data_IF_058797106286
#
_entry.id   IF_058797106286
#
_cell.length_a   1.000
_cell.length_b   1.000
_cell.length_c   1.000
_cell.angle_alpha   90.00
_cell.angle_beta   90.00
_cell.angle_gamma   90.00
#
_symmetry.space_group_name_H-M   'P 1'
#
loop_
_entity.id
_entity.type
_entity.pdbx_description
1 polymer ?
#
# COMPACT_ATOMS: atom_id res chain seq x y z
N UNK A 1 15.04 32.61 8.53
CA UNK A 1 14.03 31.46 7.97
C UNK A 1 14.29 31.04 7.12
N UNK A 2 14.75 29.76 7.11
CA UNK A 2 15.51 28.35 6.04
C UNK A 2 14.05 28.12 5.15
N UNK A 3 13.84 28.93 4.22
CA UNK A 3 12.92 28.38 2.95
C UNK A 3 13.32 26.89 2.49
N UNK A 4 12.88 25.52 2.81
CA UNK A 4 13.19 24.27 1.96
C UNK A 4 12.74 24.33 1.06
N UNK A 5 13.83 24.73 0.12
CA UNK A 5 13.79 24.50 -1.24
C UNK A 5 13.32 22.90 -1.98
N UNK A 6 12.38 22.71 -2.23
CA UNK A 6 11.87 21.06 -3.13
C UNK A 6 13.19 21.41 -3.97
N UNK A 7 14.28 20.55 -2.96
CA UNK A 7 15.63 20.14 -3.70
C UNK A 7 15.50 18.27 -4.79
N UNK A 8 14.42 18.91 -6.16
CA UNK A 8 14.58 17.69 -7.46
C UNK A 8 15.40 17.84 -8.21
N UNK A 9 15.59 17.35 -8.75
CA UNK A 9 16.58 16.70 -9.86
C UNK A 9 15.64 16.27 -10.99
N UNK A 10 14.99 16.92 -12.10
CA UNK A 10 14.13 16.11 -13.24
C UNK A 10 15.12 16.36 -14.12
N UNK A 11 15.04 14.71 -14.83
CA UNK A 11 15.76 14.36 -16.38
C UNK A 11 14.36 14.17 -17.34
N UNK A 12 13.69 14.95 -18.20
CA UNK A 12 12.77 14.94 -18.79
C UNK A 12 12.29 16.46 -19.15
N UNK A 13 11.16 16.59 -19.32
CA UNK A 13 10.04 17.42 -19.67
C UNK A 13 8.72 17.70 -18.81
N UNK A 14 9.04 18.66 -18.05
CA UNK A 14 7.35 19.17 -17.27
C UNK A 14 6.46 17.85 -16.33
N UNK A 15 7.90 17.30 -15.54
CA UNK A 15 7.53 16.10 -14.72
C UNK A 15 7.52 15.08 -15.32
N UNK A 16 7.55 15.05 -16.48
CA UNK A 16 7.71 13.83 -17.21
C UNK A 16 9.14 12.89 -17.82
N UNK A 17 9.54 12.19 -16.90
CA UNK A 17 10.93 11.41 -17.55
C UNK A 17 11.50 10.63 -15.80
N UNK A 18 12.67 10.93 -15.66
CA UNK A 18 13.37 10.12 -14.42
C UNK A 18 13.80 11.38 -13.48
N UNK A 19 12.69 11.31 -12.63
CA UNK A 19 12.77 12.36 -10.90
C UNK A 19 13.32 11.89 -9.75
N UNK A 20 14.37 12.60 -9.54
CA UNK A 20 15.31 12.17 -8.35
C UNK A 20 14.76 13.25 -7.48
N UNK A 21 14.54 13.05 -6.06
CA UNK A 21 14.04 14.01 -4.68
C UNK A 21 12.58 13.99 -4.65
N UNK A 22 12.06 15.49 -3.94
CA UNK A 22 10.78 15.51 -3.77
C UNK A 22 9.94 16.30 -4.53
N UNK A 23 9.99 16.06 -5.81
CA UNK A 23 8.34 16.87 -6.91
C UNK A 23 7.24 16.38 -6.49
N UNK A 24 6.67 17.36 -6.27
CA UNK A 24 5.01 17.02 -6.08
C UNK A 24 4.34 16.18 -7.02
N UNK A 25 4.34 16.36 -8.17
CA UNK A 25 4.14 15.24 -9.37
C UNK A 25 5.40 14.52 -10.56
N UNK A 26 5.01 13.80 -10.59
CA UNK A 26 5.89 12.75 -11.20
C UNK A 26 5.11 11.94 -12.31
N UNK A 27 5.50 12.03 -13.68
CA UNK A 27 5.26 10.96 -14.43
C UNK A 27 6.42 10.11 -14.95
N UNK A 28 6.36 9.25 -14.56
CA UNK A 28 7.60 8.17 -15.23
C UNK A 28 8.08 7.27 -14.35
N UNK A 29 9.54 7.36 -14.23
CA UNK A 29 10.76 6.76 -13.47
C UNK A 29 10.88 8.25 -12.28
N UNK A 30 10.70 7.47 -10.52
CA UNK A 30 10.52 8.18 -9.57
C UNK A 30 11.78 7.69 -9.03
N UNK A 31 12.96 8.39 -7.98
CA UNK A 31 13.94 7.31 -7.24
C UNK A 31 13.72 8.40 -6.03
N UNK A 32 14.10 8.37 -4.96
CA UNK A 32 13.66 9.11 -3.61
C UNK A 32 14.18 8.46 -2.48
N UNK A 33 15.14 8.82 -1.59
CA UNK A 33 14.99 7.94 -0.25
C UNK A 33 13.69 8.35 0.92
N UNK A 34 12.87 9.05 0.81
CA UNK A 34 12.34 9.62 1.71
C UNK A 34 11.41 11.12 0.83
N UNK A 35 9.89 10.64 0.77
CA UNK A 35 8.85 11.13 0.49
C UNK A 35 7.99 11.57 1.30
N UNK A 36 7.82 12.93 0.48
CA UNK A 36 7.38 13.92 1.94
C UNK A 36 6.09 14.85 0.66
N UNK A 37 4.86 15.14 1.62
CA UNK A 37 3.91 16.02 0.23
C UNK A 37 4.12 15.89 -0.97
N UNK A 38 3.76 14.74 -1.47
CA UNK A 38 3.27 14.33 -2.91
C UNK A 38 2.44 14.12 -3.23
N UNK A 39 1.62 14.74 -4.38
CA UNK A 39 0.56 14.58 -4.60
C UNK A 39 0.12 13.48 -5.75
N UNK A 40 1.16 13.62 -6.25
CA UNK A 40 0.40 12.66 -7.71
C UNK A 40 1.77 11.78 -8.32
N UNK A 41 1.88 10.27 -8.36
CA UNK A 41 2.86 9.93 -9.00
C UNK A 41 1.88 8.97 -9.92
N UNK A 42 2.55 9.02 -11.22
CA UNK A 42 1.96 7.72 -12.64
C UNK A 42 3.02 7.56 -13.27
N UNK A 43 3.42 6.28 -12.42
CA UNK A 43 4.31 5.21 -13.11
C UNK A 43 5.04 4.33 -12.41
N UNK A 44 6.30 4.55 -12.08
CA UNK A 44 7.46 3.64 -11.28
C UNK A 44 8.13 4.63 -10.37
N UNK A 45 7.72 4.17 -9.21
CA UNK A 45 8.54 5.05 -7.95
C UNK A 45 8.60 3.90 -7.07
N UNK A 46 10.55 4.15 -6.99
CA UNK A 46 11.16 3.55 -5.48
C UNK A 46 11.61 4.56 -4.57
N UNK A 47 11.17 4.46 -3.16
CA UNK A 47 11.60 4.94 -2.29
C UNK A 47 11.94 4.56 -1.18
N UNK A 48 12.65 4.76 -0.08
CA UNK A 48 12.66 4.39 1.13
C UNK A 48 11.57 4.62 1.83
N UNK A 49 10.83 5.06 2.19
CA UNK A 49 10.05 5.59 2.85
C UNK A 49 8.84 6.24 1.60
N UNK A 50 7.51 5.94 1.04
CA UNK A 50 7.19 6.03 0.39
C UNK A 50 5.88 7.03 0.92
N UNK A 51 5.63 7.75 0.90
CA UNK A 51 3.93 8.86 1.48
C UNK A 51 4.04 9.69 0.49
N UNK A 52 2.27 9.17 -0.46
CA UNK A 52 1.95 10.31 -1.46
C UNK A 52 0.01 10.52 -1.54
N UNK A 53 -0.31 11.42 -1.78
CA UNK A 53 -1.50 11.31 -1.88
C UNK A 53 -2.28 10.54 -2.88
N UNK A 54 -1.79 10.14 -4.07
CA UNK A 54 -2.31 9.40 -5.31
C UNK A 54 -1.17 8.89 -5.81
N UNK A 55 -1.19 7.16 -6.04
CA UNK A 55 -0.16 6.29 -7.03
C UNK A 55 -0.45 5.89 -7.60
N UNK A 56 -0.55 6.01 -8.77
CA UNK A 56 -0.72 5.21 -10.32
C UNK A 56 0.41 4.49 -10.92
N UNK A 57 0.19 3.14 -10.83
CA UNK A 57 1.31 2.51 -11.18
C UNK A 57 1.99 0.99 -10.18
N UNK A 58 3.06 1.33 -10.11
CA UNK A 58 4.13 0.85 -9.18
C UNK A 58 4.25 1.69 -8.09
N UNK A 59 4.68 1.33 -6.94
CA UNK A 59 5.20 1.95 -5.96
C UNK A 59 5.85 0.81 -5.09
N UNK A 60 7.34 1.10 -5.12
CA UNK A 60 8.41 0.25 -4.29
C UNK A 60 8.73 0.86 -2.85
N UNK A 61 8.18 0.42 -1.51
CA UNK A 61 8.77 1.20 -0.85
C UNK A 61 10.09 0.68 -0.01
N UNK A 62 10.86 0.80 0.17
CA UNK A 62 11.83 -0.90 0.63
C UNK A 62 11.78 -0.58 2.03
N UNK A 63 11.25 0.18 3.44
CA UNK A 63 10.84 0.23 4.26
C UNK A 63 9.50 0.13 4.26
N UNK A 64 8.66 1.49 4.32
CA UNK A 64 7.21 1.49 4.28
C UNK A 64 6.66 1.91 3.20
N UNK A 65 5.63 1.96 2.77
CA UNK A 65 4.67 2.37 1.60
C UNK A 65 3.28 3.23 2.19
N UNK A 66 3.68 4.55 2.50
CA UNK A 66 2.01 4.94 3.24
C UNK A 66 1.37 6.01 2.13
N UNK A 67 0.91 5.52 0.92
CA UNK A 67 0.52 6.11 0.42
C UNK A 67 -1.27 6.30 0.38
N UNK A 68 -1.81 7.58 0.22
CA UNK A 68 -3.39 7.32 0.60
C UNK A 68 -4.10 6.58 -0.39
N UNK A 69 -4.25 6.79 -1.58
CA UNK A 69 -4.98 5.75 -2.80
C UNK A 69 -3.68 5.52 -3.71
N UNK A 70 -3.56 4.23 -3.43
CA UNK A 70 -2.82 3.36 -4.56
C UNK A 70 -3.80 2.43 -5.96
N UNK A 71 -3.49 2.79 -6.98
CA UNK A 71 -4.15 2.27 -8.19
C UNK A 71 -2.95 1.83 -9.08
N UNK A 72 -2.76 0.08 -8.36
CA UNK A 72 -2.03 -0.98 -9.36
C UNK A 72 -1.07 -1.11 -8.19
N UNK A 73 -0.02 -1.29 -8.05
CA UNK A 73 1.05 -2.55 -7.62
C UNK A 73 2.05 -1.44 -6.26
N UNK A 74 1.39 -2.20 -5.42
CA UNK A 74 2.15 -1.49 -3.97
C UNK A 74 2.84 -2.45 -3.47
N UNK A 75 4.40 -2.44 -3.01
CA UNK A 75 5.28 -3.64 -2.56
C UNK A 75 5.96 -2.51 -1.17
N UNK A 76 5.79 -2.79 -0.18
CA UNK A 76 6.34 -2.15 1.06
C UNK A 76 7.39 -3.41 1.67
N UNK A 77 8.84 -2.96 1.91
CA UNK A 77 9.75 -4.04 2.05
C UNK A 77 9.23 -4.81 3.74
N UNK A 78 8.52 -3.55 4.42
CA UNK A 78 8.31 -4.27 5.94
C UNK A 78 6.94 -4.40 6.20
N UNK A 79 6.65 -2.75 5.90
CA UNK A 79 5.06 -2.82 6.33
C UNK A 79 4.11 -1.76 4.86
N UNK A 80 3.13 -1.77 4.53
CA UNK A 80 2.27 -0.97 3.61
C UNK A 80 0.93 -0.54 4.45
N UNK A 81 0.77 0.27 4.55
CA UNK A 81 -0.65 0.96 4.61
C UNK A 81 -1.12 1.96 3.56
N UNK A 82 -2.42 2.51 3.53
CA UNK A 82 -2.97 3.04 2.47
C UNK A 82 -4.45 3.16 2.85
N UNK A 83 -5.40 4.49 2.45
CA UNK A 83 -6.61 4.38 2.61
C UNK A 83 -7.54 3.68 1.75
N UNK A 84 -6.94 3.69 0.55
CA UNK A 84 -7.65 2.67 -0.42
C UNK A 84 -6.37 2.24 -1.26
N UNK A 85 -6.58 0.71 -1.53
CA UNK A 85 -5.39 0.06 -2.59
C UNK A 85 -6.21 -0.70 -3.15
N UNK A 86 -5.96 -0.60 -4.80
CA UNK A 86 -7.30 -1.04 -5.89
C UNK A 86 -5.80 -1.65 -6.73
N UNK A 87 -5.61 -3.07 -6.46
CA UNK A 87 -4.67 -3.90 -7.02
C UNK A 87 -4.28 -5.08 -6.30
N UNK A 88 -2.94 -5.08 -6.61
CA UNK A 88 -1.87 -5.89 -5.67
C UNK A 88 -1.41 -5.10 -4.64
N UNK A 89 -1.30 -5.47 -3.22
CA UNK A 89 -0.12 -4.95 -2.42
C UNK A 89 0.43 -5.70 -1.61
N UNK A 90 1.63 -6.01 -1.53
CA UNK A 90 2.72 -7.00 -0.95
C UNK A 90 3.44 -5.85 0.18
N UNK A 91 3.42 -6.74 1.48
CA UNK A 91 3.89 -6.37 2.22
C UNK A 91 4.90 -7.30 3.46
N UNK A 92 6.26 -6.54 3.50
CA UNK A 92 7.32 -8.00 3.98
C UNK A 92 6.56 -8.34 5.25
N UNK A 93 6.42 -8.03 6.53
CA UNK A 93 5.61 -7.80 7.80
C UNK A 93 4.19 -7.91 7.68
N UNK A 94 3.35 -6.73 7.64
CA UNK A 94 1.85 -6.18 7.66
C UNK A 94 1.60 -5.54 7.01
N UNK A 95 0.53 -5.46 6.65
CA UNK A 95 -0.73 -4.51 5.56
C UNK A 95 -1.51 -4.22 6.21
N UNK A 96 -1.85 -2.55 6.09
CA UNK A 96 -3.07 -2.00 6.87
C UNK A 96 -3.79 -0.95 5.97
N UNK A 97 -4.95 -1.19 5.66
CA UNK A 97 -5.91 -0.09 5.59
C UNK A 97 -7.42 0.41 5.30
N UNK A 98 -7.52 1.39 5.06
CA UNK A 98 -9.32 1.29 4.82
C UNK A 98 -9.85 0.13 3.88
N UNK A 99 -9.54 0.49 2.65
CA UNK A 99 -10.72 -0.38 1.72
C UNK A 99 -9.17 -0.81 0.76
N UNK A 100 -9.10 -2.12 0.53
CA UNK A 100 -8.41 -2.98 0.18
C UNK A 100 -9.11 -3.93 -1.00
N UNK A 101 -9.06 -3.23 -2.46
CA UNK A 101 -9.42 -4.30 -3.36
C UNK A 101 -8.39 -4.88 -4.17
N UNK A 102 -8.69 -6.27 -4.26
CA UNK A 102 -7.86 -6.81 -5.44
C UNK A 102 -7.05 -8.11 -5.11
N UNK A 103 -5.95 -7.93 -4.39
CA UNK A 103 -4.72 -8.93 -3.95
C UNK A 103 -4.02 -8.80 -2.88
N UNK A 104 -4.04 -9.04 -2.04
CA UNK A 104 -3.29 -8.58 -0.95
C UNK A 104 -2.10 -9.59 -0.15
N UNK A 105 -0.69 -9.85 -0.14
CA UNK A 105 -0.41 -10.79 0.96
C UNK A 105 0.44 -10.12 1.82
N UNK A 106 0.96 -10.32 2.82
CA UNK A 106 1.72 -10.33 3.79
C UNK A 106 2.22 -11.23 4.69
N UNK A 107 3.71 -10.65 5.11
CA UNK A 107 4.35 -11.86 5.65
C UNK A 107 3.90 -12.36 7.08
N UNK A 108 3.30 -11.17 7.88
CA UNK A 108 2.12 -12.00 9.31
C UNK A 108 0.99 -11.62 9.29
N UNK A 109 0.43 -10.52 8.70
CA UNK A 109 -1.36 -9.86 8.50
C UNK A 109 -1.40 -9.35 7.84
N UNK A 110 -2.62 -9.12 7.29
CA UNK A 110 -3.79 -8.22 6.00
C UNK A 110 -4.95 -7.66 7.61
N UNK A 111 -4.57 -6.31 7.60
CA UNK A 111 -6.00 -5.32 8.00
C UNK A 111 -6.29 -4.41 7.63
N UNK A 112 -7.94 -4.23 7.60
CA UNK A 112 -8.46 -3.44 7.04
C UNK A 112 -9.96 -2.77 7.56
N UNK A 113 -10.37 -2.25 6.85
CA UNK A 113 -11.93 -2.14 6.88
C UNK A 113 -12.63 -2.98 5.95
N UNK A 114 -12.09 -2.55 4.83
CA UNK A 114 -13.11 -3.51 4.12
C UNK A 114 -11.57 -4.48 3.33
N UNK A 115 -12.04 -5.43 2.84
CA UNK A 115 -10.97 -6.51 2.27
C UNK A 115 -11.68 -6.87 0.98
N UNK A 116 -11.62 -6.73 -0.46
CA UNK A 116 -12.25 -7.65 -1.31
C UNK A 116 -11.29 -8.21 -1.96
N UNK A 117 -11.04 -9.06 -2.35
CA UNK A 117 -10.63 -10.34 -3.11
C UNK A 117 -9.87 -11.38 -2.68
N UNK A 118 -8.52 -11.60 -2.58
CA UNK A 118 -7.79 -12.45 -2.16
C UNK A 118 -6.50 -12.26 -1.44
N UNK A 119 -6.32 -12.60 -0.39
CA UNK A 119 -5.59 -12.00 0.97
C UNK A 119 -4.76 -13.64 1.42
N UNK A 120 -3.18 -13.60 1.78
CA UNK A 120 -2.65 -14.10 1.85
C UNK A 120 -1.75 -13.68 3.04
N UNK A 121 -1.37 -14.31 4.33
CA UNK A 121 -0.74 -14.64 5.36
C UNK A 121 -0.49 -14.66 6.52
N UNK A 122 0.33 -15.02 7.21
CA UNK A 122 0.76 -16.03 8.24
C UNK A 122 -0.21 -16.62 9.22
N UNK A 123 -0.70 -15.27 9.83
CA UNK A 123 -1.81 -14.87 11.01
C UNK A 123 -3.09 -14.69 10.31
N UNK A 124 -3.31 -14.36 9.06
CA UNK A 124 -4.81 -14.09 8.01
C UNK A 124 -5.12 -12.60 8.13
N UNK A 125 -6.47 -12.73 7.90
CA UNK A 125 -6.54 -11.19 8.20
C UNK A 125 -7.92 -10.53 9.42
N UNK A 126 -6.99 -9.40 9.18
CA UNK A 126 -8.09 -8.87 10.58
C UNK A 126 -8.60 -7.55 10.39
N UNK A 127 -9.83 -7.54 10.93
CA UNK A 127 -10.35 -5.83 10.79
C UNK A 127 -8.80 -4.76 11.97
N UNK A 128 -8.56 -3.44 11.26
CA UNK A 128 -8.00 -2.66 12.30
C UNK A 128 -8.85 -1.69 13.35
N UNK A 129 -9.84 -1.53 13.07
CA UNK A 129 -10.55 -0.23 14.01
C UNK A 129 -11.92 -1.08 14.64
N UNK A 130 -12.86 -0.41 15.60
CA UNK A 130 -13.51 -0.76 16.53
C UNK A 130 -14.64 0.09 15.37
N UNK A 131 -14.76 0.23 14.34
CA UNK A 131 -16.02 0.51 13.93
C UNK A 131 -16.98 -0.47 13.00
N UNK A 132 -17.91 -0.23 13.56
CA UNK A 132 -19.08 -1.75 13.43
C UNK A 132 -18.96 -1.76 12.02
N UNK A 133 -17.95 -2.00 10.95
CA UNK A 133 -18.27 -2.20 9.13
C UNK A 133 -16.67 -2.77 9.03
N UNK A 134 -16.68 -3.77 9.21
CA UNK A 134 -14.83 -4.01 8.93
C UNK A 134 -16.02 -5.57 8.17
N UNK A 135 -15.60 -5.04 6.91
CA UNK A 135 -15.92 -6.66 5.56
C UNK A 135 -14.89 -7.02 5.06
N UNK A 136 -14.87 -8.34 5.11
CA UNK A 136 -14.37 -9.21 4.33
C UNK A 136 -15.23 -9.89 3.18
N UNK A 137 -14.88 -9.44 1.60
CA UNK A 137 -15.33 -10.43 0.44
C UNK A 137 -14.43 -11.06 -0.14
N UNK A 138 -14.59 -12.54 -0.27
CA UNK A 138 -13.70 -12.89 -1.25
C UNK A 138 -12.94 -14.02 -0.57
N UNK A 139 -11.07 -14.03 -0.52
CA UNK A 139 -10.97 -15.44 -0.29
C UNK A 139 -9.83 -14.90 0.58
N UNK A 140 -9.30 -15.58 1.90
CA UNK A 140 -8.60 -15.74 2.62
C UNK A 140 -7.56 -16.98 2.79
N UNK A 141 -6.63 -16.44 3.26
CA UNK A 141 -5.62 -17.84 3.42
C UNK A 141 -4.71 -17.25 4.64
N UNK A 142 -4.93 -18.18 5.96
CA UNK A 142 -3.95 -17.91 6.70
C UNK A 142 -3.22 -19.21 7.55
N UNK A 143 -2.06 -19.13 7.36
CA UNK A 143 -1.52 -20.35 7.37
C UNK A 143 -1.48 -20.86 9.37
N UNK A 144 -1.57 -19.95 10.08
CA UNK A 144 -1.76 -19.87 12.06
C UNK A 144 -3.13 -19.69 12.22
N UNK A 145 -3.66 -18.65 11.82
CA UNK A 145 -4.89 -18.40 12.01
C UNK A 145 -6.02 -18.07 11.32
N UNK A 146 -7.26 -18.27 11.16
CA UNK A 146 -8.62 -18.10 10.07
C UNK A 146 -8.56 -16.30 10.22
N UNK A 147 -9.29 -15.42 9.56
CA UNK A 147 -9.54 -13.84 9.59
C UNK A 147 -10.66 -14.16 10.40
N UNK A 148 -10.63 -12.76 11.16
CA UNK A 148 -11.98 -12.35 11.76
C UNK A 148 -12.37 -10.81 11.47
N UNK A 149 -13.73 -10.79 11.37
CA UNK A 149 -14.36 -9.92 10.41
C UNK A 149 -15.69 -9.84 11.32
N UNK A 150 -16.82 -8.78 11.19
CA UNK A 150 -18.01 -8.85 11.44
C UNK A 150 -18.99 -9.22 10.29
N UNK A 151 -18.57 -9.14 9.16
CA UNK A 151 -19.16 -9.18 8.05
C UNK A 151 -17.87 -10.08 7.15
N UNK A 152 -18.23 -11.24 7.03
CA UNK A 152 -17.78 -12.04 6.25
C UNK A 152 -18.42 -12.98 4.99
N UNK A 153 -18.47 -12.82 3.66
CA UNK A 153 -18.55 -13.49 2.81
C UNK A 153 -17.32 -13.91 2.09
N UNK A 154 -17.29 -15.18 1.51
CA UNK A 154 -16.14 -15.96 1.02
C UNK A 154 -15.74 -16.97 1.65
N UNK A 155 -14.72 -17.55 1.24
CA UNK A 155 -13.47 -18.52 1.43
C UNK A 155 -12.76 -18.11 2.89
N UNK A 156 -12.64 -18.63 4.15
CA UNK A 156 -11.49 -17.79 4.70
C UNK A 156 -10.85 -19.50 5.17
N UNK A 157 -9.80 -19.83 4.64
CA UNK A 157 -9.00 -21.02 5.03
C UNK A 157 -7.77 -20.92 6.21
N UNK A 158 -7.89 -21.45 7.37
CA UNK A 158 -6.89 -21.31 8.54
C UNK A 158 -6.19 -22.86 8.56
N UNK A 159 -4.62 -22.97 8.80
CA UNK A 159 -4.44 -24.65 8.74
C UNK A 159 -4.32 -24.76 10.24
N UNK A 160 -4.36 -23.82 11.44
CA UNK A 160 -3.82 -24.20 12.84
C UNK A 160 -5.02 -23.04 13.69
N UNK A 161 -6.28 -23.77 14.46
CA UNK A 161 -6.79 -22.48 15.04
C UNK A 161 -6.76 -22.49 16.57
#
# INVERSE_FOLDING_TARGET
MIHGQNRHLTIGCNDNGINIGNSKKSNGLRLNLWDRNIDTINGFSISGLSKSAKTNGISLGLIANFDSTINGISIGGLTGGSKKINGLAIAGLGMGGGTINGLGIAGLGVAGDTLNGLFCSLFGCYYWNADPISRINGVTFGILTGSVAREFSGLSVGVLF
#
